data_IF_882075467220
#
_entry.id   IF_882075467220
#
_cell.length_a   1.000
_cell.length_b   1.000
_cell.length_c   1.000
_cell.angle_alpha   90.00
_cell.angle_beta   90.00
_cell.angle_gamma   90.00
#
_symmetry.space_group_name_H-M   'P 1'
#
loop_
_entity.id
_entity.type
_entity.pdbx_description
1 polymer ?
#
# COMPACT_ATOMS: atom_id res chain seq x y z
N UNK A 1 -7.49 -27.96 18.45
CA UNK A 1 -6.94 -26.69 17.87
C UNK A 1 -8.15 -25.68 17.58
N UNK A 2 -8.39 -24.92 18.12
CA UNK A 2 -9.44 -23.80 17.54
C UNK A 2 -8.71 -22.95 16.48
N UNK A 3 -8.67 -23.10 14.95
CA UNK A 3 -8.30 -22.48 14.56
C UNK A 3 -8.68 -20.96 14.41
N UNK A 4 -7.82 -20.04 15.06
CA UNK A 4 -7.83 -18.73 14.68
C UNK A 4 -7.47 -18.31 13.47
N UNK A 5 -8.76 -17.68 12.76
CA UNK A 5 -7.98 -17.47 11.28
C UNK A 5 -7.13 -16.25 11.37
N UNK A 6 -6.07 -16.50 11.11
CA UNK A 6 -5.36 -15.28 10.93
C UNK A 6 -6.01 -14.74 9.79
N UNK A 7 -6.27 -13.16 9.53
CA UNK A 7 -6.44 -12.53 9.08
C UNK A 7 -5.66 -12.07 8.16
N UNK A 8 -4.23 -12.56 7.17
CA UNK A 8 -3.58 -12.16 6.48
C UNK A 8 -4.36 -10.62 6.11
N UNK A 9 -3.67 -9.47 6.11
CA UNK A 9 -4.53 -8.48 5.91
C UNK A 9 -4.87 -7.01 6.75
N UNK A 10 -4.89 -7.24 8.15
CA UNK A 10 -5.62 -6.22 8.81
C UNK A 10 -4.62 -5.29 8.89
N UNK A 11 -5.03 -4.33 9.22
CA UNK A 11 -4.30 -2.85 9.28
C UNK A 11 -3.42 -2.90 10.47
N UNK A 12 -2.29 -2.69 10.28
CA UNK A 12 -1.36 -2.50 11.63
C UNK A 12 -1.71 -1.89 12.50
N UNK A 13 -1.68 -1.78 13.78
CA UNK A 13 -1.74 -0.77 15.37
C UNK A 13 -0.88 -0.07 15.15
N UNK A 14 -1.74 0.93 15.57
CA UNK A 14 -0.71 2.38 15.42
C UNK A 14 -1.40 3.41 14.86
N UNK A 15 -0.57 4.53 15.18
CA UNK A 15 -1.17 6.09 14.43
C UNK A 15 -1.03 5.60 13.08
N UNK A 16 -1.52 5.75 12.27
CA UNK A 16 -1.00 6.76 10.74
C UNK A 16 -0.77 5.45 9.67
N UNK A 17 -1.66 3.92 10.23
CA UNK A 17 -0.99 2.47 9.73
C UNK A 17 -1.92 2.68 8.13
N UNK A 18 -2.70 3.95 7.96
CA UNK A 18 -3.42 4.00 6.97
C UNK A 18 -3.71 5.39 6.46
N UNK A 19 -3.74 5.66 4.45
CA UNK A 19 -3.83 7.05 4.29
C UNK A 19 -4.34 6.88 2.94
N UNK A 20 -4.63 7.70 2.91
CA UNK A 20 -5.88 8.34 1.70
C UNK A 20 -4.87 9.04 0.44
N UNK A 21 -4.79 8.30 -1.04
CA UNK A 21 -4.07 9.44 -1.84
C UNK A 21 -5.09 9.27 -2.97
N UNK A 22 -4.35 10.05 -3.94
CA UNK A 22 -5.00 9.76 -5.29
C UNK A 22 -4.11 10.07 -7.00
N UNK A 23 -4.63 9.23 -7.78
CA UNK A 23 -4.16 9.55 -8.83
C UNK A 23 -4.54 9.80 -9.62
N UNK A 24 -4.38 10.98 -10.79
CA UNK A 24 -5.49 11.57 -11.28
C UNK A 24 -6.89 11.75 -11.05
N UNK A 25 -6.53 12.32 -9.81
CA UNK A 25 -7.98 12.40 -9.39
C UNK A 25 -9.24 11.38 -9.28
N UNK A 26 -8.42 10.11 -9.14
CA UNK A 26 -9.04 8.45 -8.60
C UNK A 26 -8.31 8.67 -7.04
N UNK A 27 -9.37 8.54 -6.22
CA UNK A 27 -8.92 8.00 -4.86
C UNK A 27 -8.36 6.45 -4.51
N UNK A 28 -7.87 6.15 -3.56
CA UNK A 28 -6.98 5.19 -3.18
C UNK A 28 -6.91 5.11 -1.51
N UNK A 29 -7.22 4.27 -1.29
CA UNK A 29 -6.86 3.46 0.43
C UNK A 29 -5.37 3.01 0.71
N UNK A 30 -4.09 3.35 1.08
CA UNK A 30 -2.86 2.73 0.89
C UNK A 30 -3.38 2.37 2.67
N UNK A 31 -2.95 1.29 3.16
CA UNK A 31 -2.63 0.54 4.82
C UNK A 31 -1.32 -0.66 4.70
N UNK A 32 -1.02 0.17 5.98
CA UNK A 32 0.37 -1.28 6.28
C UNK A 32 -0.70 -2.62 6.55
N UNK A 33 0.28 -3.54 6.10
CA UNK A 33 -0.40 -5.24 6.84
C UNK A 33 0.37 -5.77 6.98
N UNK A 34 1.35 -5.82 8.25
CA UNK A 34 2.55 -6.18 8.55
C UNK A 34 3.79 -5.50 8.01
N UNK A 35 4.70 -6.23 7.47
CA UNK A 35 5.45 -5.27 6.13
C UNK A 35 4.77 -5.10 4.94
N UNK A 36 3.58 -5.14 4.85
CA UNK A 36 3.48 -5.17 3.52
C UNK A 36 2.65 -3.54 2.90
N UNK A 37 2.18 -2.97 2.10
CA UNK A 37 1.72 -1.90 1.78
C UNK A 37 0.21 -2.95 1.21
N UNK A 38 -0.83 -2.73 1.26
CA UNK A 38 -2.46 -2.80 0.57
C UNK A 38 -2.78 -2.17 0.06
N UNK A 39 -3.32 -2.06 -1.04
CA UNK A 39 -4.00 -0.49 -1.70
C UNK A 39 -5.27 -0.71 -2.15
N UNK A 40 -6.57 -0.01 -1.85
CA UNK A 40 -7.49 -0.51 -2.09
C UNK A 40 -8.06 0.51 -2.88
N UNK A 41 -9.00 -0.04 -3.52
CA UNK A 41 -9.90 1.12 -4.53
C UNK A 41 -11.10 1.93 -3.60
N UNK A 42 -11.75 2.43 -3.93
CA UNK A 42 -12.48 3.77 -3.24
C UNK A 42 -14.09 2.70 -2.89
N UNK A 43 -13.98 1.83 -3.37
CA UNK A 43 -15.26 0.42 -2.88
C UNK A 43 -14.34 -0.45 -2.25
N UNK A 44 -13.51 -0.04 -1.62
CA UNK A 44 -12.46 -0.68 -0.71
C UNK A 44 -12.17 -2.14 -1.78
N UNK A 45 -12.65 -2.69 -2.44
CA UNK A 45 -11.67 -3.83 -3.61
C UNK A 45 -10.29 -3.78 -3.61
N UNK A 46 -8.68 -4.68 -3.60
CA UNK A 46 -7.92 -4.65 -3.28
C UNK A 46 -7.59 -4.48 -5.07
N UNK A 47 -6.65 -3.77 -4.93
CA UNK A 47 -5.96 -3.21 -6.26
C UNK A 47 -4.55 -4.23 -6.39
N UNK A 48 -3.58 -3.87 -5.16
CA UNK A 48 -2.49 -4.11 -5.79
C UNK A 48 -1.64 -4.52 -3.84
N UNK A 49 -0.69 -5.28 -3.80
CA UNK A 49 -0.28 -5.51 -2.71
C UNK A 49 1.58 -5.16 -3.55
N UNK A 50 1.85 -3.98 -2.57
CA UNK A 50 3.38 -4.02 -2.25
C UNK A 50 4.35 -4.91 -1.25
N UNK A 51 5.02 -6.09 -1.34
CA UNK A 51 5.43 -6.82 -0.73
C UNK A 51 6.79 -6.30 -0.10
N UNK A 52 6.80 -6.24 0.85
CA UNK A 52 7.77 -5.98 2.21
C UNK A 52 9.26 -6.78 1.98
N UNK A 53 9.26 -8.00 1.45
CA UNK A 53 10.61 -8.90 1.48
C UNK A 53 11.53 -8.36 0.92
N UNK A 54 11.46 -6.83 0.40
CA UNK A 54 12.21 -6.51 0.25
C UNK A 54 12.90 -4.99 0.90
N UNK A 55 12.19 -5.31 1.87
CA UNK A 55 12.42 -4.54 3.06
C UNK A 55 12.96 -5.15 4.38
N UNK A 56 13.37 -6.46 3.77
CA UNK A 56 13.85 -7.83 5.47
C UNK A 56 12.52 -8.09 5.85
N UNK A 57 11.11 -7.53 5.77
CA UNK A 57 10.43 -7.95 6.49
C UNK A 57 9.63 -7.12 7.62
N UNK A 58 10.80 -5.90 7.43
CA UNK A 58 10.26 -5.33 8.77
C UNK A 58 8.85 -4.43 8.58
N UNK A 59 8.45 -4.41 10.00
CA UNK A 59 7.20 -4.19 10.12
C UNK A 59 6.81 -2.31 9.52
N UNK A 60 5.77 -2.28 9.14
CA UNK A 60 5.38 -0.94 8.81
C UNK A 60 5.00 0.20 9.47
N UNK A 61 5.84 0.75 10.34
CA UNK A 61 5.36 1.92 11.49
C UNK A 61 3.93 2.81 10.96
N UNK A 62 4.27 3.57 9.78
CA UNK A 62 3.35 4.13 9.25
C UNK A 62 3.10 4.63 7.75
N UNK A 63 2.54 5.00 7.05
CA UNK A 63 2.44 5.44 5.69
C UNK A 63 1.64 6.84 5.52
N UNK A 64 1.71 7.55 4.53
CA UNK A 64 1.22 8.50 3.75
C UNK A 64 1.28 8.74 2.69
N UNK A 65 0.19 9.33 2.03
CA UNK A 65 -0.66 9.29 0.43
C UNK A 65 -0.09 10.46 -0.03
N UNK A 66 0.39 11.02 -1.40
CA UNK A 66 0.25 12.37 -1.92
C UNK A 66 -1.45 12.11 -2.85
N UNK A 67 -2.27 12.97 -2.58
CA UNK A 67 -3.08 13.34 -3.13
C UNK A 67 -3.26 13.94 -4.83
N UNK A 68 -1.82 14.64 -4.94
CA UNK A 68 -1.84 15.01 -6.04
C UNK A 68 -0.97 14.41 -7.18
N UNK A 69 0.07 13.60 -6.55
CA UNK A 69 1.19 12.61 -7.22
C UNK A 69 0.80 11.14 -7.25
N UNK A 70 0.01 10.56 -6.05
CA UNK A 70 -0.81 9.20 -5.67
C UNK A 70 0.85 8.74 -5.11
N UNK A 71 2.14 8.76 -4.65
CA UNK A 71 3.04 8.88 -4.20
C UNK A 71 2.70 8.33 -2.90
N UNK A 72 3.00 6.97 -2.30
CA UNK A 72 2.96 6.68 -1.46
C UNK A 72 3.74 6.58 -0.37
N UNK A 73 4.76 7.16 0.62
CA UNK A 73 5.34 7.36 1.79
C UNK A 73 5.19 5.84 2.79
N UNK A 74 6.46 4.89 3.31
CA UNK A 74 5.89 4.38 3.85
C UNK A 74 7.45 4.22 4.87
N UNK A 75 7.15 3.77 6.02
CA UNK A 75 8.36 3.87 7.47
C UNK A 75 8.68 2.83 7.32
N UNK A 76 9.81 1.78 7.44
CA UNK A 76 10.18 1.20 7.29
C UNK A 76 11.30 0.69 8.47
N UNK A 77 11.09 0.74 9.56
CA UNK A 77 11.83 1.18 11.07
C UNK A 77 12.69 2.92 11.48
N UNK A 78 13.95 2.79 10.52
CA UNK A 78 14.79 4.26 10.62
C UNK A 78 14.91 4.44 8.52
N UNK A 79 14.21 4.04 7.99
CA UNK A 79 13.98 3.96 6.29
C UNK A 79 12.46 4.64 6.25
N UNK A 80 12.55 5.07 4.96
CA UNK A 80 11.60 6.24 4.50
C UNK A 80 11.37 5.33 3.04
N UNK A 81 10.36 4.89 2.47
CA UNK A 81 9.95 4.76 0.75
C UNK A 81 9.50 5.11 0.41
N UNK A 82 9.86 5.70 -1.08
CA UNK A 82 8.72 6.48 -1.37
C UNK A 82 8.19 5.29 -2.71
N UNK A 83 7.01 5.28 -2.48
CA UNK A 83 6.55 4.30 -4.08
C UNK A 83 5.79 5.54 -5.06
N UNK A 84 6.31 5.04 -6.14
CA UNK A 84 5.17 5.75 -7.06
C UNK A 84 4.68 4.99 -8.32
N UNK A 85 3.22 5.89 -8.58
CA UNK A 85 2.35 4.85 -9.57
C UNK A 85 2.95 4.67 -10.59
N UNK A 86 2.97 3.56 -11.83
CA UNK A 86 3.52 3.46 -12.51
C UNK A 86 2.46 3.55 -13.63
N UNK A 87 3.00 4.49 -14.19
CA UNK A 87 2.22 5.19 -15.56
C UNK A 87 1.54 3.55 -16.29
N UNK A 88 0.37 3.54 -16.93
CA UNK A 88 -0.40 2.85 -17.94
C UNK A 88 0.16 2.49 -19.29
N UNK A 89 1.57 1.54 -19.19
CA UNK A 89 2.04 1.65 -20.43
C UNK A 89 1.14 1.04 -21.26
N UNK A 90 0.48 1.87 -22.32
CA UNK A 90 -0.73 0.97 -23.06
C UNK A 90 0.48 0.72 -24.49
N UNK A 91 0.49 -1.05 -23.93
CA UNK A 91 1.13 -1.50 -24.87
C UNK A 91 -0.35 -1.82 -26.46
N UNK A 92 -0.32 -0.51 -26.78
CA UNK A 92 -0.88 -1.22 -28.13
C UNK A 92 -0.72 -1.68 -28.81
N UNK A 93 -0.18 -3.25 -28.90
CA UNK A 93 0.25 -3.91 -29.62
C UNK A 93 -0.73 -4.14 -31.04
N UNK A 94 -0.84 -3.84 -31.37
CA UNK A 94 -1.14 -3.61 -33.33
C UNK A 94 -0.62 -4.92 -33.84
N UNK A 95 -0.96 -6.01 -33.51
CA UNK A 95 -0.54 -7.56 -33.80
C UNK A 95 -1.63 -8.63 -33.46
#
# INVERSE_FOLDING_TARGET
MNCHQILSGACNAGDRCFAVGSVEGVPFTAYAAGCNIVILASNFERVQIIPGAIHNYVRISCVDCSTDTGKIAAAYDNQVCIFEPTPLIRNDSVH
#
